data_IF_545419714821
#
_entry.id   IF_545419714821
#
_cell.length_a   1.000
_cell.length_b   1.000
_cell.length_c   1.000
_cell.angle_alpha   90.00
_cell.angle_beta   90.00
_cell.angle_gamma   90.00
#
_symmetry.space_group_name_H-M   'P 1'
#
loop_
_entity.id
_entity.type
_entity.pdbx_description
1 polymer ?
#
# COMPACT_ATOMS: atom_id res chain seq x y z
N UNK A 1 3.49 -27.99 1.66
CA UNK A 1 2.42 -27.22 0.37
C UNK A 1 2.50 -25.50 1.34
N UNK A 2 2.88 -24.62 0.73
CA UNK A 2 2.74 -23.05 1.04
C UNK A 2 1.26 -22.92 0.91
N UNK A 3 0.71 -22.42 2.01
CA UNK A 3 -0.39 -22.00 1.48
C UNK A 3 -1.42 -20.68 0.99
N UNK A 4 -2.38 -21.35 0.22
CA UNK A 4 -2.41 -20.00 -0.58
C UNK A 4 -2.92 -19.28 -0.07
N UNK A 5 -2.42 -17.80 -0.33
CA UNK A 5 -2.46 -16.06 0.15
C UNK A 5 -3.72 -16.30 -0.42
N UNK A 6 -4.85 -15.47 0.56
CA UNK A 6 -6.24 -15.27 0.36
C UNK A 6 -6.60 -13.85 -0.50
N UNK A 7 -4.72 -13.05 -0.37
CA UNK A 7 -4.61 -11.74 -0.71
C UNK A 7 -4.34 -11.76 -2.10
N UNK A 8 -3.94 -12.98 -2.76
CA UNK A 8 -3.50 -13.11 -3.91
C UNK A 8 -4.38 -13.38 -4.81
N UNK A 9 -5.84 -14.04 -4.37
CA UNK A 9 -6.95 -13.94 -5.34
C UNK A 9 -8.06 -13.02 -5.39
N UNK A 10 -7.92 -12.35 -3.97
CA UNK A 10 -8.54 -10.88 -4.07
C UNK A 10 -7.84 -9.93 -4.98
N UNK A 11 -6.54 -10.03 -5.19
CA UNK A 11 -5.76 -9.21 -6.02
C UNK A 11 -6.04 -8.78 -7.61
N UNK A 12 -5.98 -10.91 -8.37
CA UNK A 12 -6.30 -11.35 -9.46
C UNK A 12 -7.71 -10.76 -9.66
N UNK A 13 -8.63 -10.45 -9.06
CA UNK A 13 -10.51 -10.47 -9.17
C UNK A 13 -10.24 -9.08 -9.39
N UNK A 14 -9.68 -8.13 -8.84
CA UNK A 14 -9.72 -6.47 -8.64
C UNK A 14 -9.04 -6.17 -10.34
N UNK A 15 -7.78 -7.17 -10.33
CA UNK A 15 -7.12 -7.09 -11.40
C UNK A 15 -7.85 -7.47 -13.00
N UNK A 16 -8.46 -7.95 -13.08
CA UNK A 16 -9.77 -8.91 -13.72
C UNK A 16 -10.51 -7.45 -14.26
N UNK A 17 -11.42 -7.08 -13.45
CA UNK A 17 -12.60 -6.09 -13.26
C UNK A 17 -11.36 -5.09 -13.85
N UNK A 18 -10.76 -4.24 -13.58
CA UNK A 18 -9.98 -3.31 -14.49
C UNK A 18 -9.46 -3.93 -15.74
N UNK A 19 -9.32 -4.90 -15.89
CA UNK A 19 -9.05 -5.52 -17.36
C UNK A 19 -10.60 -5.25 -18.55
N UNK A 20 -11.63 -5.51 -17.41
CA UNK A 20 -13.04 -5.15 -18.09
C UNK A 20 -13.62 -4.06 -18.30
N UNK A 21 -13.10 -3.08 -17.35
CA UNK A 21 -13.73 -2.00 -17.82
C UNK A 21 -13.10 -1.02 -19.09
N UNK A 22 -14.31 -0.28 -19.56
CA UNK A 22 -14.05 0.62 -20.42
C UNK A 22 -13.07 2.13 -20.19
N UNK A 23 -12.26 2.70 -21.42
CA UNK A 23 -11.56 3.49 -21.35
C UNK A 23 -12.22 5.05 -20.58
N UNK A 24 -13.57 4.90 -20.83
CA UNK A 24 -14.77 6.19 -20.15
C UNK A 24 -14.98 5.54 -18.77
N UNK A 25 -15.24 4.48 -18.61
CA UNK A 25 -15.67 4.12 -17.57
C UNK A 25 -14.26 4.34 -16.24
N UNK A 26 -13.23 4.14 -17.00
CA UNK A 26 -11.87 4.27 -16.03
C UNK A 26 -11.90 6.28 -15.86
N UNK A 27 -11.96 6.43 -17.08
CA UNK A 27 -12.28 8.36 -16.95
C UNK A 27 -13.13 8.95 -15.84
N UNK A 28 -14.29 8.39 -16.16
CA UNK A 28 -15.56 9.02 -15.02
C UNK A 28 -14.69 8.14 -13.72
N UNK A 29 -14.38 7.52 -13.35
CA UNK A 29 -13.31 7.53 -11.96
C UNK A 29 -12.31 8.35 -11.50
N UNK A 30 -11.45 8.62 -12.80
CA UNK A 30 -10.54 9.61 -12.38
C UNK A 30 -11.09 10.77 -12.26
N UNK A 31 -12.29 11.12 -12.70
CA UNK A 31 -12.60 12.40 -12.49
C UNK A 31 -13.39 13.19 -11.06
N UNK A 32 -13.43 11.80 -10.13
CA UNK A 32 -13.81 11.88 -8.75
C UNK A 32 -12.48 12.60 -8.44
N UNK A 33 -12.48 13.00 -7.31
CA UNK A 33 -12.20 13.79 -6.18
C UNK A 33 -10.71 13.38 -6.29
N UNK A 34 -9.45 13.71 -6.16
CA UNK A 34 -7.89 12.64 -5.77
C UNK A 34 -8.16 12.21 -4.50
N UNK A 35 -8.29 10.87 -4.36
CA UNK A 35 -7.63 10.17 -3.28
C UNK A 35 -6.60 10.57 -2.67
N UNK A 36 -6.48 11.05 -1.28
CA UNK A 36 -4.81 11.82 -1.01
C UNK A 36 -4.62 10.47 -0.14
N UNK A 37 -3.22 10.73 0.37
CA UNK A 37 -2.56 9.92 1.05
C UNK A 37 -2.98 10.68 2.63
N UNK A 38 -2.22 10.27 3.68
CA UNK A 38 -2.23 10.83 5.28
C UNK A 38 -1.05 12.06 5.40
N UNK A 39 -0.53 12.27 4.49
CA UNK A 39 0.16 13.22 4.20
C UNK A 39 -0.19 14.58 3.28
N UNK A 40 -1.47 14.02 2.77
CA UNK A 40 -2.16 15.11 2.13
C UNK A 40 -1.54 15.08 0.41
N UNK A 41 -0.62 14.16 0.03
CA UNK A 41 -0.50 13.96 -1.35
C UNK A 41 -1.19 13.08 -2.09
N UNK A 42 -1.70 13.44 -3.41
CA UNK A 42 -2.56 12.60 -4.40
C UNK A 42 -1.71 11.34 -4.47
N UNK A 43 -2.53 9.97 -4.72
CA UNK A 43 -2.03 8.79 -5.10
C UNK A 43 -1.87 8.82 -6.56
N UNK A 44 -0.87 7.90 -7.42
CA UNK A 44 -1.09 7.59 -8.49
C UNK A 44 -2.23 6.67 -9.45
N UNK A 45 -2.92 7.27 -10.70
CA UNK A 45 -4.05 7.10 -11.36
C UNK A 45 -4.39 5.78 -11.08
N UNK A 46 -3.10 4.97 -10.86
CA UNK A 46 -3.85 2.88 -11.14
C UNK A 46 -3.70 2.87 -9.77
N UNK A 47 -3.07 3.37 -8.44
CA UNK A 47 -3.83 3.29 -7.01
C UNK A 47 -4.85 3.65 -6.87
N UNK A 48 -5.11 5.05 -7.67
CA UNK A 48 -6.77 5.38 -7.24
C UNK A 48 -7.54 4.38 -7.84
N UNK A 49 -7.43 3.91 -9.38
CA UNK A 49 -8.56 3.41 -9.64
C UNK A 49 -8.18 1.62 -8.92
N UNK A 50 -8.00 1.43 -7.98
CA UNK A 50 -7.63 -0.07 -7.38
C UNK A 50 -8.21 0.33 -5.90
N UNK A 51 -8.00 1.38 -5.19
CA UNK A 51 -8.86 1.54 -4.08
C UNK A 51 -10.21 2.07 -4.61
N UNK A 52 -10.28 2.80 -5.45
CA UNK A 52 -11.59 3.05 -5.36
C UNK A 52 -12.73 1.88 -5.80
N UNK A 53 -11.78 0.50 -6.08
CA UNK A 53 -12.51 -0.91 -6.56
C UNK A 53 -12.92 -1.26 -5.57
N UNK A 54 -12.16 -1.42 -4.09
CA UNK A 54 -12.25 -1.87 -2.98
C UNK A 54 -13.07 -1.10 -2.14
N UNK A 55 -13.25 -0.06 -2.20
CA UNK A 55 -13.44 1.36 -1.45
C UNK A 55 -14.42 2.58 -2.19
N UNK A 56 -15.40 2.47 -2.61
CA UNK A 56 -15.88 3.18 -3.50
C UNK A 56 -16.08 4.88 -2.94
N UNK A 57 -16.19 5.00 -1.92
CA UNK A 57 -16.25 5.84 -0.51
C UNK A 57 -14.51 6.46 -0.09
N UNK A 58 -13.07 5.93 -0.73
CA UNK A 58 -12.45 6.26 0.01
C UNK A 58 -11.86 8.12 -0.54
N UNK A 59 -11.17 8.49 -0.38
CA UNK A 59 -10.84 9.77 0.39
C UNK A 59 -9.46 9.83 1.05
N UNK A 60 -9.07 9.38 1.83
CA UNK A 60 -8.09 9.49 2.18
C UNK A 60 -7.36 8.38 2.83
N UNK A 61 -5.99 7.92 2.71
CA UNK A 61 -5.48 6.56 2.45
C UNK A 61 -4.02 6.20 2.90
N UNK A 62 -3.72 5.96 4.35
CA UNK A 62 -2.81 5.51 5.44
C UNK A 62 -2.53 4.28 5.49
N UNK A 63 -1.08 4.12 6.18
CA UNK A 63 -0.63 2.75 6.66
C UNK A 63 -1.13 2.97 8.10
N UNK A 64 -1.46 1.62 8.41
CA UNK A 64 -1.63 0.94 10.22
C UNK A 64 -0.93 2.23 10.77
N UNK A 65 0.33 1.70 11.03
CA UNK A 65 1.15 3.04 11.71
C UNK A 65 0.95 4.65 11.45
N UNK A 66 0.56 4.91 10.08
CA UNK A 66 0.72 6.53 9.69
C UNK A 66 -0.49 6.94 10.31
N UNK A 67 -1.55 6.11 10.63
CA UNK A 67 -2.92 6.51 11.41
C UNK A 67 -2.40 6.86 12.65
N UNK A 68 -1.90 5.58 13.10
CA UNK A 68 -1.50 6.02 14.76
C UNK A 68 -0.42 7.31 15.11
N UNK A 69 0.48 7.33 14.12
CA UNK A 69 1.22 8.44 14.66
C UNK A 69 0.57 9.87 14.04
N UNK A 70 -0.80 9.59 13.38
CA UNK A 70 -1.91 10.99 12.98
C UNK A 70 -2.49 10.95 14.24
N UNK A 71 -2.67 10.12 15.65
CA UNK A 71 -3.40 10.25 16.66
C UNK A 71 -4.80 9.63 16.07
N UNK A 72 -4.61 8.67 15.30
CA UNK A 72 -5.93 8.02 15.03
C UNK A 72 -5.65 6.31 14.63
N UNK A 73 -6.79 5.81 14.92
CA UNK A 73 -6.59 4.12 15.06
C UNK A 73 -8.14 3.55 13.99
N UNK A 74 -7.15 2.24 13.60
CA UNK A 74 -8.17 1.55 12.70
C UNK A 74 -9.08 0.96 13.57
N UNK A 75 -10.36 0.99 12.97
CA UNK A 75 -11.30 0.64 14.17
C UNK A 75 -11.39 -0.97 13.82
N UNK A 76 -11.79 -2.04 14.66
CA UNK A 76 -11.56 -2.90 14.84
C UNK A 76 -12.57 -3.82 13.41
N UNK A 77 -12.05 -5.26 12.75
CA UNK A 77 -12.52 -5.71 12.12
C UNK A 77 -13.01 -4.76 11.08
N UNK A 78 -12.62 -3.39 10.60
CA UNK A 78 -12.21 -3.11 8.95
C UNK A 78 -11.27 -3.88 7.83
N UNK A 79 -12.15 -3.90 7.16
CA UNK A 79 -11.28 -4.81 6.06
C UNK A 79 -10.04 -3.61 5.16
N UNK A 80 -8.92 -4.10 4.85
CA UNK A 80 -7.73 -3.44 4.58
C UNK A 80 -7.86 -3.05 2.79
N UNK A 81 -7.61 -2.13 2.70
CA UNK A 81 -7.70 -1.38 1.06
C UNK A 81 -6.45 -1.72 0.44
N UNK A 82 -6.00 -2.16 -0.87
CA UNK A 82 -4.52 -3.03 -1.12
C UNK A 82 -4.07 -1.55 -2.10
N UNK A 83 -2.46 -1.48 -1.97
CA UNK A 83 -2.09 -0.53 -3.24
C UNK A 83 -0.85 -0.66 -3.23
N UNK A 84 -0.50 -0.44 -4.46
CA UNK A 84 0.73 -0.80 -5.09
C UNK A 84 1.86 0.08 -4.55
N UNK A 85 2.90 -0.38 -3.86
CA UNK A 85 3.99 -0.03 -3.39
C UNK A 85 5.31 -0.28 -3.91
N UNK A 86 6.22 0.42 -3.82
CA UNK A 86 7.15 0.43 -4.56
C UNK A 86 8.63 -0.33 -3.35
N UNK A 87 9.04 -1.62 -3.11
CA UNK A 87 9.65 -2.37 -2.28
C UNK A 87 11.06 -2.65 -2.58
N UNK A 88 11.51 -1.63 -2.67
CA UNK A 88 13.56 -1.94 -2.65
C UNK A 88 13.98 -2.00 -1.35
N UNK A 89 14.72 -3.05 -1.21
CA UNK A 89 15.14 -3.26 0.11
C UNK A 89 16.34 -2.46 0.12
N UNK A 90 16.41 -0.73 0.46
CA UNK A 90 17.67 0.19 0.64
C UNK A 90 18.28 -1.08 1.67
N UNK A 91 19.61 -0.92 1.03
CA UNK A 91 20.18 -2.10 2.01
C UNK A 91 21.30 -1.27 2.90
N UNK A 92 20.87 -1.05 3.81
CA UNK A 92 21.21 -0.29 4.85
C UNK A 92 23.02 -1.06 5.11
N UNK A 93 23.80 -0.44 4.46
CA UNK A 93 25.11 -0.31 4.94
C UNK A 93 25.10 0.01 5.94
N UNK A 94 25.52 -1.30 7.03
CA UNK A 94 26.09 -1.54 8.08
C UNK A 94 25.45 -2.69 8.79
N UNK A 95 26.67 -3.52 9.45
CA UNK A 95 27.04 -4.32 10.21
C UNK A 95 26.07 -5.95 9.40
N UNK A 96 27.52 -6.36 8.97
CA UNK A 96 27.63 -7.74 9.53
C UNK A 96 29.00 -8.05 8.45
N UNK A 97 30.20 -8.56 8.89
CA UNK A 97 31.39 -8.59 8.19
C UNK A 97 31.06 -10.26 8.27
N UNK A 98 31.34 -10.84 7.09
CA UNK A 98 32.25 -12.13 6.85
C UNK A 98 32.84 -12.25 5.82
N UNK A 99 33.93 -12.71 4.99
CA UNK A 99 34.51 -12.31 3.69
C UNK A 99 34.69 -13.74 3.19
N UNK A 100 33.73 -14.50 2.71
CA UNK A 100 33.47 -15.79 1.34
C UNK A 100 34.28 -15.29 0.51
N UNK A 101 35.29 -15.57 0.55
CA UNK A 101 36.18 -15.59 -1.25
C UNK A 101 35.92 -16.50 -1.98
N UNK A 102 35.60 -15.85 -2.67
CA UNK A 102 35.44 -16.70 -3.85
C UNK A 102 35.07 -15.67 -5.17
N UNK A 103 35.66 -14.89 -5.96
CA UNK A 103 35.43 -14.40 -6.94
C UNK A 103 35.10 -14.70 -8.23
N UNK A 104 34.46 -14.36 -8.33
CA UNK A 104 33.46 -13.74 -10.03
C UNK A 104 32.28 -12.48 -9.99
N UNK A 105 32.68 -12.07 -11.30
CA UNK A 105 32.54 -10.97 -11.24
C UNK A 105 31.27 -9.51 -10.24
N UNK A 106 31.87 -8.92 -10.39
CA UNK A 106 31.41 -7.46 -10.30
C UNK A 106 30.07 -7.10 -11.42
N UNK A 107 29.28 -7.88 -11.53
CA UNK A 107 27.90 -7.52 -12.08
C UNK A 107 27.02 -6.28 -11.10
N UNK A 108 26.92 -5.42 -11.62
CA UNK A 108 26.11 -3.98 -11.18
C UNK A 108 24.61 -4.61 -11.35
N UNK A 109 24.39 -5.03 -10.58
CA UNK A 109 22.77 -5.65 -9.88
C UNK A 109 21.85 -4.38 -9.96
N UNK A 110 21.64 -3.99 -11.24
CA UNK A 110 20.36 -2.82 -11.17
C UNK A 110 19.37 -3.32 -10.12
N UNK A 111 19.33 -3.04 -8.83
CA UNK A 111 18.46 -3.53 -8.35
C UNK A 111 16.81 -2.96 -8.51
N UNK A 112 16.49 -3.88 -9.36
CA UNK A 112 14.75 -3.64 -9.87
C UNK A 112 14.02 -3.73 -8.86
N UNK A 113 13.56 -2.31 -8.69
CA UNK A 113 12.41 -1.63 -8.49
C UNK A 113 11.21 -2.64 -8.48
N UNK A 114 10.76 -3.59 -7.56
CA UNK A 114 9.48 -4.48 -7.32
C UNK A 114 8.65 -3.58 -7.49
N UNK A 115 7.43 -3.97 -7.47
CA UNK A 115 5.78 -3.40 -6.50
C UNK A 115 5.33 -4.55 -5.82
N UNK A 116 4.92 -3.83 -4.60
CA UNK A 116 4.10 -5.27 -3.60
C UNK A 116 3.19 -4.77 -3.68
N UNK A 117 1.88 -5.80 -3.06
CA UNK A 117 0.84 -4.69 -2.41
C UNK A 117 0.76 -4.36 -1.21
N UNK A 118 0.34 -3.29 -0.48
CA UNK A 118 0.54 -3.40 0.85
C UNK A 118 -0.84 -2.61 1.28
N UNK A 119 -1.05 -3.39 2.02
CA UNK A 119 -2.45 -3.14 2.76
C UNK A 119 -2.43 -1.10 3.59
N UNK A 120 -3.49 -0.84 3.38
CA UNK A 120 -3.89 0.45 3.44
C UNK A 120 -5.45 1.02 4.16
N UNK A 121 -5.49 1.91 4.69
CA UNK A 121 -6.92 2.18 5.11
C UNK A 121 -7.33 3.39 5.06
N UNK A 122 -8.86 3.57 5.04
CA UNK A 122 -9.28 5.22 4.60
C UNK A 122 -9.54 5.74 6.08
N UNK A 123 -9.62 6.92 6.05
CA UNK A 123 -9.68 8.09 7.04
C UNK A 123 -11.30 7.29 7.78
N UNK A 124 -12.20 7.21 6.80
CA UNK A 124 -13.11 6.63 7.49
C UNK A 124 -13.69 5.32 8.03
N UNK A 125 -12.44 4.54 8.11
CA UNK A 125 -12.22 3.10 9.03
C UNK A 125 -11.39 3.47 10.53
N UNK A 126 -10.63 4.77 10.51
CA UNK A 126 -10.60 5.39 11.69
C UNK A 126 -11.07 6.58 13.01
N UNK A 127 -10.93 5.87 13.77
CA UNK A 127 -11.20 6.75 14.91
C UNK A 127 -10.69 8.15 16.15
N UNK A 128 -10.63 8.78 16.09
CA UNK A 128 -9.66 9.39 17.12
C UNK A 128 -9.44 8.53 17.84
N UNK A 129 -7.60 8.44 18.37
CA UNK A 129 -7.46 7.84 19.30
C UNK A 129 -7.77 9.09 20.73
N UNK A 130 -8.52 8.56 21.82
CA UNK A 130 -7.92 9.25 22.98
C UNK A 130 -7.25 9.44 23.97
N UNK A 131 -6.83 10.61 24.11
CA UNK A 131 -5.28 11.35 24.43
C UNK A 131 -4.77 10.60 24.95
N UNK A 132 -4.93 9.79 26.08
CA UNK A 132 -4.93 9.03 27.28
C UNK A 132 -3.75 8.12 26.32
N UNK A 133 -3.75 7.55 25.26
CA UNK A 133 -3.41 5.92 24.66
C UNK A 133 -2.33 6.81 23.42
N UNK A 134 -1.86 7.86 23.62
CA UNK A 134 -0.90 8.51 22.48
C UNK A 134 0.52 8.54 23.20
N UNK A 135 0.23 8.26 24.54
CA UNK A 135 1.68 8.78 25.50
C UNK A 135 2.20 7.24 25.71
N UNK A 136 1.41 5.97 25.29
CA UNK A 136 1.55 5.13 25.67
C UNK A 136 2.70 3.79 24.32
N UNK A 137 2.43 4.47 23.28
CA UNK A 137 3.27 3.94 21.99
C UNK A 137 4.76 4.45 21.79
#
# INVERSE_FOLDING_TARGET
>A
MRKPNPNKEKAAQLARQIANMTEEQKALWLQRAPILTADARPISGKNHMLAAMQCEGATMLGGFNQWLAAGRAVRKGESAIYIFAPSGRRATAEASAAPSADGAAAEAVAESVRFILVPVFDVSQTDEKPAEQVAAA
#
